data_IF_415224523955
#
_entry.id   IF_415224523955
#
_cell.length_a   1.000
_cell.length_b   1.000
_cell.length_c   1.000
_cell.angle_alpha   90.00
_cell.angle_beta   90.00
_cell.angle_gamma   90.00
#
_symmetry.space_group_name_H-M   'P 1'
#
loop_
_entity.id
_entity.type
_entity.pdbx_description
1 polymer ?
#
# COMPACT_ATOMS: atom_id res chain seq x y z
N UNK A 1 -4.95 -45.94 -10.69
CA UNK A 1 -4.10 -45.43 -10.05
C UNK A 1 -4.80 -45.25 -8.39
N UNK A 2 -4.13 -45.81 -7.50
CA UNK A 2 -5.07 -45.44 -6.31
C UNK A 2 -5.30 -44.46 -5.94
N UNK A 3 -6.85 -44.15 -5.41
CA UNK A 3 -6.85 -42.74 -4.80
C UNK A 3 -6.23 -41.74 -3.56
N UNK A 4 -5.73 -42.90 -2.84
CA UNK A 4 -4.76 -42.66 -1.60
C UNK A 4 -3.54 -42.01 -2.16
N UNK A 5 -3.19 -42.10 -3.14
CA UNK A 5 -2.03 -41.33 -3.94
C UNK A 5 -2.13 -39.85 -4.32
N UNK A 6 -3.18 -39.56 -4.29
CA UNK A 6 -3.90 -38.43 -5.09
C UNK A 6 -3.99 -37.20 -3.94
N UNK A 7 -4.57 -37.96 -2.92
CA UNK A 7 -4.93 -36.56 -1.68
C UNK A 7 -4.11 -36.43 -1.58
N UNK A 8 -2.73 -37.08 -0.68
CA UNK A 8 -1.32 -36.18 -0.12
C UNK A 8 -1.02 -34.72 -1.12
N UNK A 9 -1.04 -35.16 -2.53
CA UNK A 9 -0.11 -34.68 -3.35
C UNK A 9 -1.30 -33.27 -3.96
N UNK A 10 -2.50 -33.41 -3.86
CA UNK A 10 -3.50 -31.88 -3.77
C UNK A 10 -3.62 -30.91 -2.53
N UNK A 11 -2.90 -31.79 -1.02
CA UNK A 11 -2.46 -31.21 0.07
C UNK A 11 -2.07 -30.34 0.21
N UNK A 12 -0.31 -30.83 -0.30
CA UNK A 12 0.35 -30.29 -0.69
C UNK A 12 0.28 -28.88 -2.39
N UNK A 13 -0.36 -29.31 -3.07
CA UNK A 13 -0.38 -27.80 -3.86
C UNK A 13 -1.11 -27.47 -3.27
N UNK A 14 -2.27 -27.58 -1.97
CA UNK A 14 -3.10 -26.65 -1.21
C UNK A 14 -2.35 -25.48 -0.42
N UNK A 15 -1.35 -26.27 0.45
CA UNK A 15 -0.39 -25.46 0.84
C UNK A 15 0.86 -24.89 -0.11
N UNK A 16 1.09 -25.06 -1.09
CA UNK A 16 1.75 -24.07 -2.08
C UNK A 16 0.82 -22.92 -2.51
N UNK A 17 -0.60 -22.87 -2.18
CA UNK A 17 -1.39 -22.28 -2.41
C UNK A 17 -1.94 -20.74 -1.63
N UNK A 18 -1.43 -21.33 -0.51
CA UNK A 18 -1.53 -20.78 0.95
C UNK A 18 -0.13 -19.76 0.78
N UNK A 19 -0.11 -18.98 0.02
CA UNK A 19 0.58 -17.23 -0.10
C UNK A 19 0.61 -16.95 1.40
N UNK A 20 1.32 -16.96 2.19
CA UNK A 20 1.43 -16.31 3.28
C UNK A 20 1.47 -14.61 2.97
N UNK A 21 0.41 -13.88 3.33
CA UNK A 21 0.20 -12.49 2.83
C UNK A 21 1.17 -11.36 3.88
N UNK A 22 2.02 -11.82 3.46
CA UNK A 22 3.09 -11.06 4.62
C UNK A 22 3.12 -9.04 3.87
N UNK A 23 2.44 -8.84 5.24
CA UNK A 23 2.66 -7.43 5.02
C UNK A 23 4.19 -6.76 4.13
N UNK A 24 3.92 -5.93 3.25
CA UNK A 24 5.05 -5.21 2.35
C UNK A 24 5.77 -4.00 3.17
N UNK A 25 6.70 -3.72 3.16
CA UNK A 25 7.62 -2.67 3.31
C UNK A 25 7.36 -1.64 1.95
N UNK A 26 6.88 -0.91 2.28
CA UNK A 26 7.06 0.62 1.39
C UNK A 26 7.52 2.04 2.13
N UNK A 27 7.89 2.87 1.24
CA UNK A 27 8.19 4.09 1.44
C UNK A 27 7.53 5.11 0.82
N UNK A 28 6.86 6.29 1.83
CA UNK A 28 6.35 6.81 1.55
C UNK A 28 7.35 8.34 0.68
N UNK A 29 6.77 8.34 -0.13
CA UNK A 29 7.81 9.14 -1.03
C UNK A 29 7.10 10.60 -1.67
N UNK A 30 5.72 10.58 -1.81
CA UNK A 30 5.05 11.86 -1.98
C UNK A 30 3.33 12.30 -0.77
N UNK A 31 3.64 13.40 0.14
CA UNK A 31 2.98 13.33 0.62
C UNK A 31 2.24 15.06 0.60
N UNK A 32 0.74 15.19 0.37
CA UNK A 32 0.42 16.17 0.36
C UNK A 32 -1.31 16.52 1.55
N UNK A 33 -0.82 17.55 2.68
CA UNK A 33 -1.12 17.41 3.41
C UNK A 33 -2.93 18.27 3.28
N UNK A 34 -3.12 19.06 2.45
CA UNK A 34 -4.10 19.58 2.58
C UNK A 34 -5.36 18.52 1.54
N UNK A 35 -4.54 17.68 0.74
CA UNK A 35 -5.97 16.73 0.60
C UNK A 35 -5.60 15.39 0.86
N UNK A 36 -4.94 15.18 1.51
CA UNK A 36 -4.24 14.16 2.16
C UNK A 36 -3.55 12.78 1.25
N UNK A 37 -3.40 13.38 -0.19
CA UNK A 37 -2.97 12.44 -1.22
C UNK A 37 -1.54 11.89 -0.85
N UNK A 38 -1.22 10.73 -0.96
CA UNK A 38 0.00 10.03 -0.63
C UNK A 38 0.32 9.04 -1.64
N UNK A 39 1.96 9.09 -1.90
CA UNK A 39 2.64 7.65 -2.65
C UNK A 39 3.01 7.13 -1.62
N UNK A 40 3.27 6.04 -1.77
CA UNK A 40 3.78 4.75 -1.46
C UNK A 40 5.05 3.81 -2.73
N UNK A 41 6.09 4.29 -2.44
CA UNK A 41 7.44 3.13 -3.14
C UNK A 41 6.94 1.71 -2.86
N UNK A 42 6.96 1.06 -3.15
CA UNK A 42 7.14 -0.77 -2.72
C UNK A 42 7.94 -1.06 -3.77
N UNK A 43 7.99 -2.75 -3.16
CA UNK A 43 8.81 -3.50 -3.89
C UNK A 43 8.26 -3.81 -5.84
N UNK A 44 6.86 -3.55 -5.62
CA UNK A 44 6.25 -3.94 -7.18
C UNK A 44 5.99 -2.53 -8.21
N UNK A 45 6.21 -1.16 -7.32
CA UNK A 45 6.47 0.04 -8.17
C UNK A 45 5.22 0.99 -7.34
N UNK A 46 4.97 1.88 -7.24
CA UNK A 46 4.51 2.97 -6.63
C UNK A 46 2.63 2.27 -6.21
N UNK A 47 1.99 2.75 -5.81
CA UNK A 47 0.85 2.84 -4.87
C UNK A 47 0.22 4.53 -4.49
N UNK A 48 -0.87 4.71 -5.27
CA UNK A 48 -1.20 6.49 -4.79
C UNK A 48 -2.83 6.10 -4.56
N UNK A 49 -2.87 7.23 -3.57
CA UNK A 49 -4.41 7.01 -3.11
C UNK A 49 -4.16 8.36 -1.93
N UNK A 50 -5.10 8.53 -0.86
CA UNK A 50 -5.42 9.29 0.29
C UNK A 50 -5.55 8.77 1.68
N UNK A 51 -5.05 8.98 2.65
CA UNK A 51 -4.92 9.06 4.12
C UNK A 51 -6.63 9.26 4.23
N UNK A 52 -7.45 8.29 4.75
CA UNK A 52 -8.33 8.87 5.48
C UNK A 52 -8.44 8.57 7.05
N UNK A 53 -7.22 7.86 7.80
CA UNK A 53 -7.32 8.32 9.11
C UNK A 53 -5.68 7.98 9.57
N UNK A 54 -5.43 8.86 10.22
CA UNK A 54 -4.41 8.86 11.78
C UNK A 54 -4.99 7.67 12.91
N UNK A 55 -4.44 7.33 13.64
CA UNK A 55 -5.11 6.70 15.00
C UNK A 55 -4.40 6.99 16.31
N UNK A 56 -2.76 7.67 15.94
CA UNK A 56 -2.39 8.59 16.65
C UNK A 56 -1.39 9.66 16.37
N UNK A 57 -1.45 10.58 16.77
CA UNK A 57 -0.49 11.66 16.66
C UNK A 57 0.93 11.23 16.40
N UNK A 58 1.87 11.73 15.31
CA UNK A 58 1.61 13.58 14.50
C UNK A 58 -0.08 12.83 13.79
N UNK A 59 -0.61 14.08 12.97
CA UNK A 59 -1.57 13.56 12.22
C UNK A 59 -1.26 13.88 10.74
N UNK A 60 0.17 13.55 10.12
CA UNK A 60 0.70 13.47 9.18
C UNK A 60 1.65 12.88 8.55
N UNK A 61 1.73 12.69 7.68
CA UNK A 61 3.04 11.95 6.98
C UNK A 61 3.88 12.35 6.25
N UNK A 62 5.19 11.81 6.16
CA UNK A 62 6.81 12.67 5.91
C UNK A 62 6.95 11.94 4.59
N UNK A 63 7.19 12.40 3.30
CA UNK A 63 8.54 11.94 2.47
C UNK A 63 9.37 11.40 3.31
N UNK A 64 9.79 10.16 3.71
CA UNK A 64 10.38 9.22 3.94
C UNK A 64 10.44 7.96 4.40
N UNK A 65 8.54 8.29 4.98
CA UNK A 65 7.90 7.85 6.07
C UNK A 65 8.14 5.69 5.79
N UNK A 66 8.36 4.81 6.75
CA UNK A 66 8.18 3.44 6.33
C UNK A 66 6.77 2.95 6.83
N UNK A 67 6.56 2.24 5.77
CA UNK A 67 4.66 1.56 5.92
C UNK A 67 5.20 0.35 5.88
N UNK A 68 4.91 -0.53 7.15
CA UNK A 68 4.20 -1.45 6.68
C UNK A 68 2.78 -1.96 6.33
N UNK A 69 1.99 -2.69 5.52
CA UNK A 69 0.90 -3.01 4.84
C UNK A 69 0.48 -4.05 3.84
N UNK A 70 -0.69 -3.62 3.17
CA UNK A 70 -0.82 -3.93 1.60
C UNK A 70 -0.84 -2.98 1.10
N UNK A 71 -0.40 -2.65 -0.15
CA UNK A 71 -0.38 -1.33 -1.15
C UNK A 71 -1.05 -1.31 -2.28
N UNK A 72 -2.08 -2.74 -1.75
CA UNK A 72 -3.05 -2.94 -3.39
C UNK A 72 -4.43 -1.66 -3.22
N UNK A 73 -5.10 -1.94 -4.35
CA UNK A 73 -6.67 -0.94 -4.24
C UNK A 73 -7.43 -1.57 -3.47
N UNK A 74 -7.82 -0.41 -2.69
CA UNK A 74 -9.17 -0.22 -1.57
C UNK A 74 -8.25 0.28 -0.21
N UNK A 75 -9.04 0.18 0.91
CA UNK A 75 -8.78 1.01 1.64
C UNK A 75 -7.98 -0.13 2.62
N UNK A 76 -6.85 0.14 3.59
CA UNK A 76 -5.46 -0.83 3.97
C UNK A 76 -5.48 -0.07 5.00
N UNK A 77 -5.24 -0.85 6.12
CA UNK A 77 -4.46 -0.04 7.45
C UNK A 77 -2.91 -0.87 7.48
N UNK A 78 -1.97 0.36 7.34
CA UNK A 78 -0.59 0.23 7.32
C UNK A 78 -0.12 0.93 8.57
N UNK A 79 1.06 0.24 8.97
CA UNK A 79 1.63 0.46 10.51
C UNK A 79 2.74 1.42 9.70
N UNK A 80 2.62 2.67 10.16
CA UNK A 80 3.57 3.39 10.36
C UNK A 80 5.14 3.34 11.12
N UNK A 81 6.39 2.77 10.88
CA UNK A 81 7.05 2.36 11.50
C UNK A 81 7.74 4.03 12.21
N UNK A 82 7.66 4.48 11.35
CA UNK A 82 8.72 5.94 11.27
C UNK A 82 8.28 6.82 12.69
N UNK A 83 6.89 6.84 12.49
CA UNK A 83 6.11 7.31 13.83
C UNK A 83 5.03 6.80 15.01
N UNK A 84 5.63 4.81 14.67
CA UNK A 84 4.49 4.03 15.70
C UNK A 84 3.33 4.00 15.98
N UNK A 85 2.94 4.16 14.65
CA UNK A 85 1.18 4.54 14.72
C UNK A 85 0.57 3.53 13.77
N UNK A 86 -0.76 3.61 13.81
CA UNK A 86 -1.15 2.54 12.10
C UNK A 86 -1.82 4.02 11.61
N UNK A 87 -2.05 3.68 10.18
CA UNK A 87 -2.94 4.78 9.09
C UNK A 87 -3.85 4.42 8.36
N UNK A 88 -4.64 5.02 8.47
CA UNK A 88 -5.68 4.10 7.00
C UNK A 88 -5.58 4.88 5.69
N UNK A 89 -5.05 3.90 4.86
CA UNK A 89 -5.17 4.76 3.37
C UNK A 89 -6.16 4.22 2.29
N UNK A 90 -6.72 4.86 1.91
CA UNK A 90 -7.22 4.20 0.30
C UNK A 90 -6.85 4.52 -0.97
N UNK A 91 -6.30 3.54 -1.55
CA UNK A 91 -5.41 3.05 -2.74
C UNK A 91 -6.41 3.35 -3.89
N UNK A 92 -6.14 3.95 -4.75
CA UNK A 92 -6.86 4.15 -6.07
C UNK A 92 -5.90 3.55 -6.76
N UNK A 93 -4.56 3.97 -7.23
CA UNK A 93 -3.58 2.88 -7.97
C UNK A 93 -2.50 2.04 -7.28
N UNK A 94 -2.34 1.17 -8.35
CA UNK A 94 -1.31 0.24 -7.44
C UNK A 94 -0.54 -0.38 -8.35
N UNK A 95 0.54 -0.48 -7.99
CA UNK A 95 1.84 -1.39 -8.32
C UNK A 95 2.35 -0.42 -10.06
N UNK A 96 1.93 0.89 -10.37
CA UNK A 96 2.13 1.26 -11.80
C UNK A 96 3.86 1.99 -11.23
N UNK A 97 4.03 2.59 -12.69
CA UNK A 97 5.07 2.65 -12.76
C UNK A 97 5.51 4.43 -12.48
N UNK A 98 6.84 4.77 -12.39
CA UNK A 98 6.95 6.26 -11.90
C UNK A 98 6.50 7.32 -12.63
N UNK A 99 6.51 7.06 -13.93
CA UNK A 99 5.64 7.97 -14.67
C UNK A 99 3.71 8.42 -14.58
N UNK A 100 3.40 7.45 -13.84
CA UNK A 100 1.55 7.11 -13.83
C UNK A 100 1.41 7.69 -12.71
N UNK A 101 2.77 7.10 -11.43
CA UNK A 101 2.43 7.61 -10.37
C UNK A 101 2.66 9.54 -10.40
N UNK A 102 3.64 10.04 -10.83
CA UNK A 102 4.09 11.63 -11.31
C UNK A 102 2.57 12.38 -11.97
N UNK A 103 1.99 11.51 -13.10
CA UNK A 103 0.61 12.59 -13.78
C UNK A 103 -0.45 12.43 -12.84
N UNK A 104 -0.65 11.48 -12.02
CA UNK A 104 -1.50 11.11 -10.83
C UNK A 104 -1.42 11.89 -9.98
N UNK A 105 -0.19 12.43 -9.19
CA UNK A 105 -0.17 13.29 -7.98
C UNK A 105 -0.70 14.83 -8.88
N UNK A 106 0.39 15.08 -10.54
CA UNK A 106 -0.04 16.19 -10.94
C UNK A 106 -1.21 16.57 -10.74
N UNK A 107 -2.16 15.36 -11.55
CA UNK A 107 -3.72 15.77 -11.31
C UNK A 107 -4.45 15.83 -10.22
N UNK A 108 -3.82 15.63 -8.87
CA UNK A 108 -4.44 15.89 -7.75
C UNK A 108 -4.14 17.67 -7.44
N UNK A 109 -3.09 17.97 -7.44
CA UNK A 109 -2.10 19.14 -7.23
C UNK A 109 -3.31 20.40 -8.19
N UNK A 110 -3.79 20.19 -9.53
CA UNK A 110 -4.23 20.38 -10.31
C UNK A 110 -5.76 20.62 -10.25
N UNK A 111 -6.24 19.81 -9.96
CA UNK A 111 -7.68 19.59 -9.36
C UNK A 111 -8.22 20.08 -7.84
N UNK A 112 -7.28 20.03 -6.92
CA UNK A 112 -7.18 20.13 -5.26
C UNK A 112 -6.62 21.62 -4.89
N UNK A 113 -6.19 22.03 -5.63
CA UNK A 113 -5.12 23.33 -5.17
C UNK A 113 -3.72 22.97 -5.10
N UNK A 114 -2.26 23.25 -5.37
CA UNK A 114 -1.07 24.09 -5.31
C UNK A 114 -0.96 24.42 -4.28
N UNK A 115 0.15 23.60 -3.60
CA UNK A 115 0.73 24.34 -2.36
C UNK A 115 1.95 25.24 -3.24
#
# INVERSE_FOLDING_TARGET
>A
MSLKKVFPLLFLLTLMLSSSAFAEKGTVVYYNPVNKSVVVSAFHGYSCGWVRKYYAKPNRLEPGDVLEGNFVLGSHRCSDESNERDVEIYFDEWWVNKDVAHKWVEKQEDENGFW
#
